data_IF_908384406685
#
_entry.id   IF_908384406685
#
_cell.length_a   1.000
_cell.length_b   1.000
_cell.length_c   1.000
_cell.angle_alpha   90.00
_cell.angle_beta   90.00
_cell.angle_gamma   90.00
#
_symmetry.space_group_name_H-M   'P 1'
#
loop_
_entity.id
_entity.type
_entity.pdbx_description
1 polymer ?
#
# COMPACT_ATOMS: atom_id res chain seq x y z
N UNK A 1 -4.94 -32.13 -2.58
CA UNK A 1 -3.91 -31.59 -2.79
C UNK A 1 -3.48 -30.38 -1.30
N UNK A 2 -3.00 -30.48 -0.66
CA UNK A 2 -2.51 -29.93 0.56
C UNK A 2 -1.23 -28.89 0.13
N UNK A 3 -1.77 -27.50 0.15
CA UNK A 3 -0.96 -26.49 0.13
C UNK A 3 -1.15 -26.13 1.80
N UNK A 4 0.23 -26.89 1.76
CA UNK A 4 1.19 -26.26 2.81
C UNK A 4 1.73 -24.63 2.97
N UNK A 5 0.75 -23.74 3.11
CA UNK A 5 1.50 -22.32 3.37
C UNK A 5 2.01 -22.14 3.96
N UNK A 6 3.85 -22.09 3.75
CA UNK A 6 4.75 -22.07 5.02
C UNK A 6 4.24 -20.55 5.97
N UNK A 7 3.68 -20.31 5.37
CA UNK A 7 3.13 -18.89 6.50
C UNK A 7 2.00 -18.88 7.42
N UNK A 8 1.13 -19.86 7.44
CA UNK A 8 0.06 -20.05 8.54
C UNK A 8 0.50 -21.02 9.50
N UNK A 9 -0.27 -20.66 10.94
CA UNK A 9 -0.44 -21.56 12.01
C UNK A 9 1.01 -21.28 12.61
N UNK A 10 1.87 -20.59 11.89
CA UNK A 10 3.52 -19.92 12.48
C UNK A 10 3.33 -19.35 13.60
N UNK A 11 4.73 -18.81 14.31
CA UNK A 11 4.97 -17.85 15.14
C UNK A 11 4.45 -16.80 15.10
N UNK A 12 4.55 -16.29 13.86
CA UNK A 12 4.49 -14.86 13.40
C UNK A 12 3.06 -14.61 12.89
N UNK A 13 2.21 -15.52 12.59
CA UNK A 13 0.76 -15.65 12.03
C UNK A 13 0.01 -15.35 13.27
N UNK A 14 0.11 -16.32 14.51
CA UNK A 14 -0.32 -16.53 15.34
C UNK A 14 0.02 -15.20 16.04
N UNK A 15 1.10 -14.74 16.15
CA UNK A 15 1.69 -13.44 16.82
C UNK A 15 0.84 -11.91 16.21
N UNK A 16 0.63 -12.02 14.73
CA UNK A 16 -0.38 -11.34 14.25
C UNK A 16 -1.87 -10.73 13.84
N UNK A 17 -2.27 -12.33 14.12
CA UNK A 17 -3.19 -12.16 14.16
C UNK A 17 -3.99 -11.75 15.76
N UNK A 18 -3.24 -12.46 16.60
CA UNK A 18 -3.48 -11.46 17.89
C UNK A 18 -3.08 -10.00 17.96
N UNK A 19 -2.51 -9.36 17.40
CA UNK A 19 -1.99 -7.63 17.39
C UNK A 19 -2.60 -7.18 16.85
N UNK A 20 -3.18 -7.75 15.82
CA UNK A 20 -4.62 -6.85 15.05
C UNK A 20 -6.05 -6.85 16.04
N UNK A 21 -5.99 -7.99 16.94
CA UNK A 21 -7.35 -7.66 18.20
C UNK A 21 -7.10 -6.52 19.32
N UNK A 22 -5.25 -6.03 19.12
CA UNK A 22 -5.14 -5.75 20.37
C UNK A 22 -5.30 -4.09 19.60
N UNK A 23 -5.06 -3.60 18.43
CA UNK A 23 -4.82 -2.20 17.77
C UNK A 23 -6.64 -1.64 18.42
N UNK A 24 -6.44 -0.14 19.32
CA UNK A 24 -7.31 0.45 19.61
C UNK A 24 -7.44 1.88 18.70
N UNK A 25 -8.45 1.92 18.04
CA UNK A 25 -8.16 3.02 16.83
C UNK A 25 -8.95 4.49 17.18
N UNK A 26 -9.15 4.57 18.57
CA UNK A 26 -9.61 5.52 19.65
C UNK A 26 -8.12 6.12 20.05
N UNK A 27 -7.84 5.36 20.07
CA UNK A 27 -6.24 5.85 20.47
C UNK A 27 -5.13 5.79 19.57
N UNK A 28 -5.09 4.86 18.51
CA UNK A 28 -4.33 5.12 17.79
C UNK A 28 -4.66 5.00 16.07
N UNK A 29 -5.04 5.65 15.78
CA UNK A 29 -6.47 6.22 14.62
C UNK A 29 -5.56 5.61 13.59
N UNK A 30 -4.27 5.58 13.35
CA UNK A 30 -3.65 4.89 12.18
C UNK A 30 -2.51 3.69 12.40
N UNK A 31 -3.64 3.08 10.82
CA UNK A 31 -2.92 1.12 11.45
C UNK A 31 -1.94 1.00 10.20
N UNK A 32 -0.43 0.86 10.14
CA UNK A 32 0.17 1.16 9.39
C UNK A 32 0.99 -0.31 9.45
N UNK A 33 1.28 -1.01 8.46
CA UNK A 33 1.78 -2.42 8.25
C UNK A 33 3.02 -2.11 7.86
N UNK A 34 4.18 -2.56 7.60
CA UNK A 34 5.60 -2.96 7.72
C UNK A 34 5.57 -4.42 6.90
N UNK A 35 6.59 -4.50 5.62
CA UNK A 35 7.00 -5.65 5.72
C UNK A 35 8.26 -5.81 4.14
N UNK A 36 8.66 -6.23 4.09
CA UNK A 36 9.87 -5.69 3.10
C UNK A 36 9.62 -5.99 1.59
N UNK A 37 8.98 -7.42 1.49
CA UNK A 37 8.67 -7.53 0.13
C UNK A 37 7.28 -6.97 -0.33
N UNK A 38 6.88 -6.01 -1.54
CA UNK A 38 5.66 -6.39 -1.59
C UNK A 38 4.59 -6.56 -2.35
N UNK A 39 3.63 -6.89 -1.45
CA UNK A 39 2.57 -7.73 -1.86
C UNK A 39 1.56 -7.14 -3.36
N UNK A 40 1.61 -6.00 -3.79
CA UNK A 40 1.31 -5.53 -4.97
C UNK A 40 2.56 -4.84 -5.76
N UNK A 41 3.20 -5.54 -6.56
CA UNK A 41 4.62 -4.81 -7.33
C UNK A 41 4.09 -5.44 -9.32
N UNK A 42 4.16 -3.94 -9.62
CA UNK A 42 4.24 -3.63 -11.45
C UNK A 42 5.66 -3.97 -11.85
N UNK A 43 6.40 -3.98 -11.13
CA UNK A 43 8.03 -4.21 -11.37
C UNK A 43 8.05 -5.14 -12.03
N UNK A 44 9.09 -5.60 -12.92
CA UNK A 44 9.47 -7.20 -13.55
C UNK A 44 10.45 -8.01 -12.26
N UNK A 45 11.27 -6.79 -11.53
CA UNK A 45 12.06 -7.08 -10.43
C UNK A 45 11.38 -7.89 -9.47
N UNK A 46 11.33 -8.89 -8.89
CA UNK A 46 10.71 -9.52 -8.12
C UNK A 46 9.40 -9.73 -7.94
N UNK A 47 8.58 -9.59 -9.17
CA UNK A 47 7.27 -9.83 -9.49
C UNK A 47 6.94 -11.04 -9.08
N UNK A 48 5.83 -10.91 -8.21
CA UNK A 48 4.87 -12.14 -8.19
C UNK A 48 5.48 -12.68 -6.56
N UNK A 49 6.49 -12.09 -6.35
CA UNK A 49 7.39 -12.87 -4.46
C UNK A 49 6.66 -12.62 -3.64
N UNK A 50 5.47 -11.84 -3.19
CA UNK A 50 4.79 -11.39 -2.02
C UNK A 50 3.59 -11.86 -2.19
N UNK A 51 3.14 -13.11 -3.30
CA UNK A 51 2.07 -13.34 -3.37
C UNK A 51 1.58 -14.31 -2.42
N UNK A 52 2.48 -15.33 -1.76
CA UNK A 52 2.55 -16.19 -0.91
C UNK A 52 2.36 -15.52 0.63
N UNK A 53 2.22 -14.32 0.74
CA UNK A 53 2.09 -13.92 1.67
C UNK A 53 1.00 -12.83 1.17
N UNK A 54 0.50 -12.38 0.16
CA UNK A 54 -0.71 -11.77 -0.16
C UNK A 54 -2.02 -12.83 0.24
N UNK A 55 -1.82 -14.17 0.03
CA UNK A 55 -2.54 -15.32 0.08
C UNK A 55 -3.42 -15.69 1.40
N UNK A 56 -2.27 -15.02 2.54
CA UNK A 56 -2.41 -15.10 3.99
C UNK A 56 -2.71 -13.73 4.85
N UNK A 57 -2.61 -12.69 3.90
CA UNK A 57 -2.65 -11.67 5.08
C UNK A 57 -3.44 -10.53 4.75
N UNK A 58 -3.65 -10.65 3.03
CA UNK A 58 -3.96 -9.52 2.65
C UNK A 58 -6.11 -9.82 3.17
N UNK A 59 -6.25 -10.31 3.40
CA UNK A 59 -8.14 -10.86 4.35
C UNK A 59 -8.30 -10.12 5.23
N UNK A 60 -6.79 -9.96 6.53
CA UNK A 60 -6.75 -9.11 7.28
C UNK A 60 -6.73 -7.65 7.07
N UNK A 61 -5.11 -7.22 6.68
CA UNK A 61 -5.43 -5.83 6.08
C UNK A 61 -6.70 -5.06 5.55
N UNK A 62 -7.71 -5.85 5.42
CA UNK A 62 -8.73 -5.48 4.25
C UNK A 62 -10.00 -5.42 5.91
N UNK A 63 -9.87 -6.54 6.90
CA UNK A 63 -10.75 -6.81 7.92
C UNK A 63 -10.39 -5.96 8.51
N UNK A 64 -9.10 -5.63 8.59
CA UNK A 64 -8.39 -4.70 10.60
C UNK A 64 -8.63 -3.12 9.58
N UNK A 65 -8.54 -2.99 8.48
CA UNK A 65 -9.05 -1.55 7.93
C UNK A 65 -7.46 -0.67 8.03
N UNK A 66 -6.47 -1.32 8.06
CA UNK A 66 -5.19 -0.66 7.37
C UNK A 66 -5.24 0.03 6.67
N UNK A 67 -4.39 1.39 6.78
CA UNK A 67 -4.44 2.41 6.37
C UNK A 67 -3.89 2.40 4.98
N UNK A 68 -2.14 1.68 5.38
CA UNK A 68 -0.90 1.58 4.35
C UNK A 68 -0.10 1.02 4.99
N UNK A 69 0.40 -0.10 3.79
CA UNK A 69 1.39 -0.92 3.93
C UNK A 69 2.47 -0.12 3.26
N UNK A 70 3.92 -0.45 3.63
CA UNK A 70 4.72 0.14 3.24
C UNK A 70 5.78 -1.14 2.98
N UNK A 71 6.34 -1.28 1.78
CA UNK A 71 7.35 -2.03 1.42
C UNK A 71 8.62 -1.66 0.82
N UNK A 72 9.80 -2.42 0.71
CA UNK A 72 10.96 -2.12 0.04
C UNK A 72 10.85 -3.19 -1.14
N UNK A 73 12.04 -3.77 -1.01
CA UNK A 73 12.82 -4.91 -1.78
C UNK A 73 12.74 -4.36 -3.23
N UNK A 74 12.22 -3.75 -4.31
CA UNK A 74 12.09 -3.61 -5.67
C UNK A 74 12.40 -2.37 -5.28
N UNK A 75 13.87 -1.78 -6.32
CA UNK A 75 14.35 -0.71 -6.03
C UNK A 75 13.87 0.47 -6.67
N UNK A 76 12.54 0.66 -6.31
CA UNK A 76 12.21 1.95 -7.25
C UNK A 76 10.80 2.07 -6.19
N UNK A 77 10.27 3.13 -6.61
CA UNK A 77 8.86 3.90 -6.14
C UNK A 77 7.10 3.19 -6.69
N UNK A 78 6.30 2.60 -6.18
CA UNK A 78 4.99 2.46 -6.67
C UNK A 78 4.02 2.55 -5.57
N UNK A 79 3.43 3.06 -5.92
CA UNK A 79 2.07 3.41 -5.09
C UNK A 79 0.40 3.00 -5.58
N UNK A 80 -0.41 2.16 -4.94
CA UNK A 80 -1.32 1.59 -5.56
C UNK A 80 -2.77 2.67 -5.51
N UNK A 81 -3.74 2.30 -5.90
CA UNK A 81 -5.04 2.19 -5.69
C UNK A 81 -5.49 1.46 -4.51
N UNK A 82 -6.40 1.47 -3.75
CA UNK A 82 -7.22 0.74 -2.81
C UNK A 82 -7.78 -0.06 -3.65
N UNK A 83 -6.88 -1.45 -3.62
CA UNK A 83 -7.54 -2.51 -4.45
C UNK A 83 -7.47 -3.79 -3.70
N UNK A 84 -8.24 -4.80 -3.54
CA UNK A 84 -8.12 -6.42 -3.19
C UNK A 84 -8.45 -7.54 -4.08
N UNK A 85 -7.25 -8.51 -3.69
CA UNK A 85 -7.54 -9.74 -4.69
C UNK A 85 -7.86 -10.93 -3.69
N UNK A 86 -8.95 -10.47 -2.92
CA UNK A 86 -8.90 -11.63 -1.63
C UNK A 86 -10.73 -12.91 -2.29
N UNK A 87 -11.24 -12.44 -3.62
CA UNK A 87 -12.57 -13.17 -4.07
C UNK A 87 -12.16 -14.18 -4.63
N UNK A 88 -10.98 -14.73 -5.11
CA UNK A 88 -10.66 -15.79 -5.28
C UNK A 88 -10.87 -16.99 -4.57
N UNK A 89 -11.76 -17.78 -4.65
CA UNK A 89 -11.02 -19.34 -4.41
C UNK A 89 -11.56 -20.48 -5.58
N UNK A 90 -10.32 -20.47 -6.46
CA UNK A 90 -9.82 -21.71 -7.12
C UNK A 90 -11.31 -21.86 -8.35
N UNK A 91 -12.68 -22.11 -8.00
CA UNK A 91 -13.37 -22.61 -8.64
C UNK A 91 -14.57 -21.31 -9.17
N UNK A 92 -14.23 -20.00 -8.18
CA UNK A 92 -14.78 -19.17 -8.70
C UNK A 92 -14.24 -17.55 -8.11
N UNK A 93 -14.81 -16.79 -8.69
CA UNK A 93 -14.67 -15.23 -8.02
C UNK A 93 -13.24 -14.44 -8.76
N UNK A 94 -13.35 -13.51 -8.43
CA UNK A 94 -12.32 -12.41 -9.56
C UNK A 94 -10.92 -12.78 -9.13
N UNK A 95 -10.21 -13.07 -10.51
CA UNK A 95 -8.74 -13.60 -10.48
C UNK A 95 -8.10 -12.01 -10.82
N UNK A 96 -8.71 -11.46 -10.96
CA UNK A 96 -7.58 -10.04 -10.98
C UNK A 96 -7.87 -9.03 -9.63
N UNK A 97 -6.99 -8.22 -8.96
CA UNK A 97 -7.57 -7.32 -7.91
C UNK A 97 -8.56 -5.88 -8.87
N UNK A 98 -9.66 -6.29 -7.88
CA UNK A 98 -10.98 -5.51 -7.70
C UNK A 98 -10.57 -4.22 -6.99
N UNK A 99 -11.35 -2.66 -7.19
CA UNK A 99 -11.13 -1.66 -6.49
C UNK A 99 -12.06 -2.16 -5.56
N UNK A 100 -11.50 -1.81 -3.83
CA UNK A 100 -11.86 -1.88 -2.45
C UNK A 100 -11.86 -0.80 -1.25
N UNK A 101 -12.55 -0.04 -1.09
CA UNK A 101 -12.60 0.57 -0.21
C UNK A 101 -12.02 0.49 0.84
N UNK A 102 -11.85 -0.61 1.87
CA UNK A 102 -12.06 -1.14 2.77
C UNK A 102 -10.22 -1.56 3.01
N UNK A 103 -9.51 -1.54 1.75
CA UNK A 103 -8.05 -2.03 1.29
C UNK A 103 -7.10 -0.97 1.70
N UNK A 104 -5.86 -1.36 1.94
CA UNK A 104 -4.99 -0.51 2.51
C UNK A 104 -4.17 0.35 0.89
N UNK A 105 -4.02 1.48 1.36
CA UNK A 105 -2.73 1.72 0.06
C UNK A 105 -1.69 1.07 0.10
N UNK A 106 -1.37 0.15 -0.78
CA UNK A 106 -0.12 -0.46 -0.90
C UNK A 106 1.03 0.50 -1.65
N UNK A 107 2.27 0.59 -1.08
CA UNK A 107 3.51 1.55 -1.36
C UNK A 107 4.86 0.99 -1.43
N UNK A 108 5.74 0.78 -2.28
CA UNK A 108 6.92 0.21 -2.69
C UNK A 108 7.53 1.35 -2.24
N UNK A 109 8.53 1.62 -1.38
CA UNK A 109 9.42 2.80 -0.88
C UNK A 109 11.26 2.03 -0.77
N UNK A 110 11.39 1.50 -1.92
CA UNK A 110 12.79 0.51 -2.11
C UNK A 110 13.54 1.40 -2.38
N UNK A 111 13.32 2.72 -2.85
CA UNK A 111 14.38 3.56 -3.66
C UNK A 111 15.50 4.23 -2.95
N UNK A 112 16.18 3.87 -1.93
CA UNK A 112 16.77 4.25 -0.65
C UNK A 112 18.25 4.65 -1.36
N UNK A 113 18.82 4.04 -2.59
CA UNK A 113 19.91 4.06 -3.12
C UNK A 113 20.98 3.36 -2.94
N UNK A 114 20.31 2.19 -3.07
CA UNK A 114 21.14 0.61 -2.95
C UNK A 114 22.33 0.47 -4.16
N UNK A 115 23.25 -0.41 -3.92
CA UNK A 115 24.61 -0.56 -4.29
C UNK A 115 24.35 -1.44 -5.87
N UNK A 116 22.69 -2.33 -6.30
CA UNK A 116 22.54 -2.93 -7.03
C UNK A 116 21.81 -2.09 -8.22
N UNK A 117 21.42 -0.50 -7.82
CA UNK A 117 20.87 0.09 -8.52
C UNK A 117 19.51 0.30 -8.79
N UNK A 118 18.69 1.28 -9.84
CA UNK A 118 17.38 0.97 -9.66
C UNK A 118 16.85 0.00 -10.68
N UNK A 119 15.72 -0.81 -10.05
CA UNK A 119 14.87 -1.28 -11.00
C UNK A 119 13.53 -0.56 -11.91
N UNK A 120 14.49 -0.50 -13.17
CA UNK A 120 14.29 0.22 -14.62
C UNK A 120 12.77 -0.35 -15.12
N UNK A 121 12.56 -1.40 -14.86
CA UNK A 121 11.39 -2.07 -16.02
C UNK A 121 10.38 -2.61 -15.34
N UNK A 122 9.54 -2.12 -15.70
CA UNK A 122 7.56 -2.21 -15.12
C UNK A 122 6.90 -2.81 -16.23
N UNK A 123 5.82 -3.68 -15.81
CA UNK A 123 4.91 -4.29 -16.58
C UNK A 123 4.19 -3.20 -17.45
N UNK A 124 4.20 -3.99 -18.94
CA UNK A 124 3.59 -3.04 -19.51
C UNK A 124 2.21 -3.56 -20.36
N UNK A 125 0.87 -2.75 -20.65
CA UNK A 125 0.74 -1.46 -20.00
C UNK A 125 0.55 -1.42 -18.35
N UNK A 126 0.79 -0.08 -18.07
CA UNK A 126 0.62 -0.01 -16.59
C UNK A 126 -0.91 -0.78 -16.02
N UNK A 127 -0.55 -1.70 -15.36
CA UNK A 127 -1.78 -2.46 -14.42
C UNK A 127 -2.55 -1.51 -13.42
N UNK A 128 -4.29 -1.70 -13.67
CA UNK A 128 -5.16 -0.74 -13.14
C UNK A 128 -5.06 -0.36 -11.62
N UNK A 129 -4.43 -1.20 -11.17
CA UNK A 129 -4.10 -1.43 -9.59
C UNK A 129 -2.87 -0.31 -9.05
N UNK A 130 -1.93 -0.15 -10.15
CA UNK A 130 -0.80 0.72 -10.14
C UNK A 130 -1.38 2.34 -9.45
N UNK A 131 -0.95 2.66 -9.63
CA UNK A 131 -1.55 4.33 -9.46
C UNK A 131 -0.48 5.24 -9.92
N UNK A 132 0.69 5.02 -9.54
CA UNK A 132 1.97 6.04 -10.13
C UNK A 132 3.13 4.85 -9.47
N UNK A 133 4.05 5.16 -10.89
CA UNK A 133 5.03 4.12 -10.83
C UNK A 133 6.16 5.06 -11.27
N UNK A 134 7.55 5.06 -10.32
CA UNK A 134 8.88 5.42 -11.05
C UNK A 134 9.52 4.66 -10.65
N UNK A 135 11.58 4.42 -11.28
CA UNK A 135 12.46 4.02 -10.98
C UNK A 135 13.25 5.35 -11.01
N UNK A 136 13.41 5.90 -9.69
CA UNK A 136 14.23 7.19 -9.58
C UNK A 136 14.51 6.98 -7.78
N UNK A 137 15.77 7.41 -7.60
CA UNK A 137 15.82 7.46 -5.98
C UNK A 137 15.37 8.77 -5.02
N UNK A 138 14.65 8.19 -3.86
CA UNK A 138 14.00 9.42 -3.62
C UNK A 138 14.04 8.47 -1.86
N UNK A 139 12.71 9.28 -1.06
CA UNK A 139 12.44 8.91 0.14
C UNK A 139 11.23 9.14 0.35
N UNK A 140 10.40 9.36 1.29
CA UNK A 140 8.60 9.66 1.48
C UNK A 140 8.59 9.98 3.04
N UNK A 141 7.59 11.19 2.91
CA UNK A 141 7.42 11.55 4.44
C UNK A 141 5.77 11.02 4.43
N UNK A 142 5.71 11.12 5.31
CA UNK A 142 4.14 10.40 6.07
C UNK A 142 3.71 11.52 7.15
N UNK A 143 3.33 12.74 7.15
CA UNK A 143 2.73 13.65 8.05
C UNK A 143 1.31 13.68 7.92
N UNK A 144 0.93 13.00 9.45
CA UNK A 144 0.15 12.67 9.88
C UNK A 144 -0.54 13.80 10.76
N UNK A 145 -1.49 14.36 10.13
CA UNK A 145 -2.00 15.54 10.74
C UNK A 145 -3.13 15.83 11.81
N UNK A 146 -4.21 14.87 12.08
CA UNK A 146 -4.97 14.17 12.68
C UNK A 146 -5.68 13.22 12.73
N UNK A 147 -7.02 12.64 13.11
CA UNK A 147 -7.51 11.19 13.32
C UNK A 147 -8.02 10.81 11.96
N UNK A 148 -7.90 12.24 10.76
CA UNK A 148 -8.82 11.97 9.80
C UNK A 148 -7.94 11.91 8.61
N UNK A 149 -6.84 12.54 8.45
CA UNK A 149 -5.97 12.98 7.44
C UNK A 149 -4.40 12.88 7.86
N UNK A 150 -3.67 12.53 7.03
CA UNK A 150 -2.27 12.65 6.62
C UNK A 150 -2.03 12.43 5.61
N UNK A 151 -1.27 13.42 5.12
CA UNK A 151 -0.14 13.85 3.41
C UNK A 151 0.95 12.35 3.59
N UNK A 152 0.77 11.92 2.54
CA UNK A 152 2.09 11.51 2.10
C UNK A 152 2.66 12.20 0.59
N UNK A 153 3.78 12.55 0.79
CA UNK A 153 4.50 12.84 -0.03
C UNK A 153 6.32 11.99 -0.43
N UNK A 154 6.35 11.41 -1.82
CA UNK A 154 7.30 10.96 -1.94
C UNK A 154 8.77 12.06 -3.11
N UNK A 155 9.49 12.12 -2.55
CA UNK A 155 10.57 13.18 -2.80
C UNK A 155 11.91 12.02 -3.47
N UNK A 156 11.97 12.79 -4.76
CA UNK A 156 13.38 12.39 -5.89
C UNK A 156 14.54 12.75 -4.97
N UNK A 157 15.62 12.24 -5.25
CA UNK A 157 17.02 12.78 -5.13
C UNK A 157 17.86 14.33 -5.83
N UNK A 158 17.20 13.52 -6.93
CA UNK A 158 17.20 15.11 -8.03
C UNK A 158 16.81 16.49 -8.04
N UNK A 159 15.22 16.10 -7.56
CA UNK A 159 14.11 17.73 -7.75
C UNK A 159 14.92 18.32 -6.00
N UNK A 160 15.72 18.32 -5.29
CA UNK A 160 15.68 18.57 -4.23
C UNK A 160 14.58 18.48 -3.36
N UNK A 161 15.17 18.81 -1.84
CA UNK A 161 14.02 19.06 -1.01
C UNK A 161 12.71 19.69 -0.81
N UNK A 162 12.40 20.73 -2.08
CA UNK A 162 11.62 21.66 -1.91
C UNK A 162 10.00 20.95 -2.76
N UNK A 163 10.47 20.02 -3.92
CA UNK A 163 8.95 19.28 -4.30
C UNK A 163 8.87 17.84 -4.36
N UNK A 164 7.76 17.74 -3.81
CA UNK A 164 7.52 15.90 -4.14
C UNK A 164 6.59 15.68 -4.97
N UNK A 165 7.52 14.59 -5.88
CA UNK A 165 7.27 13.68 -7.17
C UNK A 165 5.61 13.61 -7.30
N UNK A 166 5.52 12.23 -6.02
CA UNK A 166 4.35 12.14 -5.66
C UNK A 166 3.37 12.58 -4.56
N UNK A 167 2.48 12.97 -4.50
CA UNK A 167 1.56 13.62 -3.59
C UNK A 167 0.22 12.81 -2.70
N UNK A 168 -0.07 12.54 -1.94
CA UNK A 168 -1.83 12.21 -2.00
C UNK A 168 -1.85 12.50 0.03
N UNK A 169 -3.27 12.93 -0.23
CA UNK A 169 -3.79 12.70 0.94
C UNK A 169 -3.96 11.23 1.12
N UNK A 170 -4.17 10.96 2.07
CA UNK A 170 -4.53 9.38 2.86
C UNK A 170 -5.36 9.97 4.04
N UNK A 171 -7.19 9.26 3.56
CA UNK A 171 -7.96 9.63 4.48
C UNK A 171 -7.59 8.08 5.26
N UNK A 172 -8.35 8.37 6.71
CA UNK A 172 -8.15 7.12 7.79
C UNK A 172 -9.63 6.67 7.27
N UNK A 173 -8.72 5.28 7.30
CA UNK A 173 -10.14 3.87 6.89
C UNK A 173 -11.27 3.93 8.05
N UNK A 174 -11.15 4.22 9.18
CA UNK A 174 -11.64 4.05 10.35
C UNK A 174 -12.53 5.01 10.48
N UNK A 175 -12.24 6.43 10.83
CA UNK A 175 -12.45 7.90 10.97
C UNK A 175 -13.20 8.78 9.94
N UNK A 176 -12.48 8.11 8.65
CA UNK A 176 -12.91 9.32 7.23
C UNK A 176 -14.27 8.15 6.32
N UNK A 177 -14.80 7.14 6.97
CA UNK A 177 -16.19 6.61 6.38
C UNK A 177 -17.37 6.97 7.03
N UNK A 178 -17.03 7.79 7.97
CA UNK A 178 -18.35 7.92 8.77
C UNK A 178 -19.06 9.50 8.55
N UNK A 179 -18.54 10.03 8.15
CA UNK A 179 -18.69 11.55 7.72
C UNK A 179 -18.37 11.73 6.26
N UNK A 180 -19.41 12.25 5.28
CA UNK A 180 -18.90 12.50 4.16
C UNK A 180 -17.97 13.31 3.86
N UNK A 181 -16.62 13.17 3.50
CA UNK A 181 -15.31 14.09 3.57
C UNK A 181 -15.44 14.21 2.23
N UNK A 182 -16.49 15.03 1.17
CA UNK A 182 -16.40 14.99 0.01
C UNK A 182 -17.02 17.02 -0.28
N UNK A 183 -17.15 17.41 0.34
CA UNK A 183 -18.25 18.13 0.36
C UNK A 183 -17.13 19.49 0.21
N UNK A 184 -15.88 20.00 0.63
CA UNK A 184 -15.17 20.97 0.31
C UNK A 184 -13.42 21.51 0.11
N UNK A 185 -13.46 20.25 -0.86
CA UNK A 185 -12.23 20.60 -1.77
C UNK A 185 -12.42 20.67 -3.27
N UNK A 186 -13.45 20.77 -4.32
CA UNK A 186 -13.97 20.99 -5.43
C UNK A 186 -14.37 22.47 -6.23
N UNK A 187 -13.28 23.32 -5.31
CA UNK A 187 -13.91 24.98 -5.71
C UNK A 187 -12.09 25.40 -6.01
N UNK A 188 -11.34 25.01 -6.16
CA UNK A 188 -10.10 25.63 -6.57
C UNK A 188 -8.99 25.65 -7.52
N UNK A 189 -9.79 24.79 -8.34
CA UNK A 189 -8.26 24.35 -9.44
C UNK A 189 -9.17 24.45 -10.82
N UNK A 190 -9.77 25.28 -10.96
CA UNK A 190 -10.12 26.08 -12.15
C UNK A 190 -10.36 27.53 -12.16
N UNK A 191 -9.07 28.27 -11.98
CA UNK A 191 -8.85 29.72 -12.32
C UNK A 191 -6.85 29.90 -12.12
N UNK A 192 -6.23 29.48 -12.99
CA UNK A 192 -5.30 30.75 -13.71
C UNK A 192 -4.78 29.98 -14.89
#
# INVERSE_FOLDING_TARGET
>A
MKIFSTVKYTPQWRWLNEEFKRVDRDKTPWLIVLMHVPIYNSNEAHYMEGESMRAVFENWFIRYKVDVVFAGHVHAYERSYRISNIHYNVTSGDRYPVPDKSAPVYITVGDGGNQEGLAGRFVDPQPDYSAFREASYGHSTLDIKNKTHALYHWNRNEDGKKLATDSFLLHNQYWCVTIPCFRYLMQSIYHI
#
